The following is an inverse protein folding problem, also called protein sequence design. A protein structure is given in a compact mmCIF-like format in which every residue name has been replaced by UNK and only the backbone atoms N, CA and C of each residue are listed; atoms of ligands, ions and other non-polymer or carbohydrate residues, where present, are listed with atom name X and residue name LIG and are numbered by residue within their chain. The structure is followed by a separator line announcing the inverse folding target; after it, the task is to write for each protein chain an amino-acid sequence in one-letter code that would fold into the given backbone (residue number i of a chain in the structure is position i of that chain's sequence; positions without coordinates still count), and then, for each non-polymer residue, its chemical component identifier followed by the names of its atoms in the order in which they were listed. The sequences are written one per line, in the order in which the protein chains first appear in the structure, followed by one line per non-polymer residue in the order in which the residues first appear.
data_IF_008126079268
#
_entry.id   IF_008126079268
#
_cell.length_a   1.000
_cell.length_b   1.000
_cell.length_c   1.000
_cell.angle_alpha   90.00
_cell.angle_beta   90.00
_cell.angle_gamma   90.00
#
_symmetry.space_group_name_H-M   'P 1'
#
loop_
_entity.id
_entity.type
_entity.pdbx_description
1 polymer ?
#
# COMPACT_ATOMS: atom_id res chain seq x y z
N UNK A 1 7.28 -5.37 21.32
CA UNK A 1 7.20 -5.50 19.49
C UNK A 1 7.05 -4.31 19.22
N UNK A 2 7.43 -3.68 18.25
CA UNK A 2 7.10 -2.51 17.56
C UNK A 2 6.06 -2.59 17.14
N UNK A 3 4.91 -1.75 17.03
CA UNK A 3 3.74 -1.88 17.02
C UNK A 3 3.71 -1.27 15.62
N UNK A 4 3.53 -2.09 14.59
CA UNK A 4 2.57 -1.94 13.19
C UNK A 4 1.30 -1.08 13.55
N UNK A 5 1.55 0.29 12.64
CA UNK A 5 0.58 1.62 12.79
C UNK A 5 -1.15 0.22 12.07
N UNK A 6 -2.18 0.55 12.83
CA UNK A 6 -3.28 0.77 12.40
C UNK A 6 -3.66 0.12 10.64
N UNK A 7 -3.82 -0.86 10.38
CA UNK A 7 -4.00 -0.85 8.24
C UNK A 7 -2.86 -1.32 7.96
N UNK A 8 -1.85 -1.17 8.38
CA UNK A 8 -0.68 -1.99 7.76
C UNK A 8 -0.52 -3.42 8.19
N UNK A 9 -0.34 -4.45 6.95
CA UNK A 9 -0.19 -5.70 7.00
C UNK A 9 1.04 -6.09 6.29
N UNK A 10 1.87 -7.24 7.61
CA UNK A 10 3.24 -7.78 6.84
C UNK A 10 2.92 -8.67 5.82
N UNK A 11 4.11 -8.30 4.87
CA UNK A 11 4.08 -8.52 3.65
C UNK A 11 4.36 -10.54 4.04
N UNK A 12 4.99 -10.75 5.26
CA UNK A 12 4.92 -12.19 5.62
C UNK A 12 3.64 -12.94 6.12
N UNK A 13 3.12 -12.24 6.55
CA UNK A 13 1.78 -12.36 7.31
C UNK A 13 0.54 -12.89 5.85
N UNK A 14 0.64 -11.55 4.82
CA UNK A 14 -0.22 -11.77 3.50
C UNK A 14 0.09 -10.95 2.84
N UNK A 15 0.10 -11.50 1.51
CA UNK A 15 0.03 -10.62 0.46
C UNK A 15 -1.01 -9.56 0.06
N UNK A 16 -1.07 -8.54 -0.83
CA UNK A 16 -2.44 -7.85 -1.57
C UNK A 16 -3.14 -9.09 -2.72
N UNK A 17 -4.01 -8.72 -2.88
CA UNK A 17 -4.67 -9.63 -4.11
C UNK A 17 -4.01 -9.36 -5.39
N UNK A 18 -3.45 -10.15 -6.53
CA UNK A 18 -3.17 -9.71 -7.73
C UNK A 18 -4.36 -8.66 -8.34
N UNK A 19 -3.16 -7.74 -8.88
CA UNK A 19 -4.13 -7.18 -9.66
C UNK A 19 -5.08 -5.50 -8.72
N UNK A 20 -4.81 -5.50 -7.32
CA UNK A 20 -4.76 -4.67 -6.05
C UNK A 20 -3.82 -3.50 -6.26
N UNK A 21 -4.51 -2.53 -6.67
CA UNK A 21 -4.14 -1.27 -6.79
C UNK A 21 -4.46 0.46 -5.74
N UNK A 22 -3.59 1.11 -5.79
CA UNK A 22 -4.29 2.00 -4.57
C UNK A 22 -3.35 1.79 -3.08
N UNK A 23 -1.92 1.05 -3.11
CA UNK A 23 -1.80 0.53 -2.47
C UNK A 23 -0.68 1.58 -2.00
N UNK A 24 -0.55 1.42 -0.32
CA UNK A 24 0.65 2.14 0.39
C UNK A 24 2.05 1.08 0.66
N UNK A 25 2.62 1.10 0.54
CA UNK A 25 3.90 0.29 0.69
C UNK A 25 5.04 0.66 1.64
N UNK A 26 5.19 0.32 2.55
CA UNK A 26 6.76 0.30 3.51
C UNK A 26 7.75 -0.83 2.92
N UNK A 27 8.77 0.36 2.63
CA UNK A 27 10.53 -0.53 1.93
C UNK A 27 10.92 0.39 3.32
N UNK A 28 12.06 -0.62 3.65
CA UNK A 28 13.10 0.12 4.44
C UNK A 28 14.09 0.30 4.00
N UNK A 29 14.49 0.70 2.57
CA UNK A 29 15.22 1.22 2.25
C UNK A 29 14.72 2.48 1.50
N UNK A 30 13.54 3.09 0.77
CA UNK A 30 12.81 3.87 0.86
C UNK A 30 11.79 4.62 1.60
N UNK A 31 11.25 4.15 2.66
CA UNK A 31 10.23 4.61 4.01
C UNK A 31 8.87 4.05 3.17
N UNK A 32 7.60 5.14 3.36
CA UNK A 32 6.27 4.92 2.79
C UNK A 32 6.44 5.38 1.31
N UNK A 33 5.66 4.34 0.57
CA UNK A 33 5.80 4.83 -1.23
C UNK A 33 4.35 4.49 -1.01
N UNK A 34 2.95 5.44 -2.72
CA UNK A 34 1.85 5.31 -2.16
C UNK A 34 1.66 5.16 -3.70
N UNK A 35 0.64 5.12 -4.17
CA UNK A 35 0.20 5.04 -5.59
C UNK A 35 0.76 3.36 -6.41
N UNK A 36 1.40 2.63 -5.79
CA UNK A 36 1.63 1.19 -6.41
C UNK A 36 0.41 -0.02 -6.06
N UNK A 37 0.73 -1.35 -6.84
CA UNK A 37 0.07 -2.26 -7.47
C UNK A 37 0.58 -3.03 -7.11
N UNK A 38 -0.10 -3.98 -7.21
CA UNK A 38 0.55 -5.96 -6.88
C UNK A 38 -0.26 -6.45 -7.86
N UNK A 39 0.86 -7.05 -8.88
CA UNK A 39 1.04 -7.88 -10.24
C UNK A 39 0.71 -9.45 -9.39
N UNK A 40 0.90 -10.02 -8.57
CA UNK A 40 0.71 -11.12 -8.22
C UNK A 40 2.35 -11.62 -8.26
N UNK A 41 3.03 -10.82 -8.32
CA UNK A 41 4.69 -11.01 -8.12
C UNK A 41 5.46 -9.57 -6.96
N UNK A 42 5.05 -8.79 -7.47
CA UNK A 42 6.01 -7.57 -7.16
C UNK A 42 5.32 -6.29 -6.55
N UNK A 43 5.89 -5.75 -5.70
CA UNK A 43 5.36 -4.23 -6.00
C UNK A 43 5.72 -3.05 -7.28
N UNK A 44 4.68 -2.47 -7.66
CA UNK A 44 4.96 -1.79 -8.69
C UNK A 44 4.10 -0.35 -9.17
N UNK A 45 4.39 0.55 -9.82
CA UNK A 45 3.49 1.11 -10.37
C UNK A 45 3.11 1.40 -11.59
N UNK A 46 2.72 1.40 -12.24
CA UNK A 46 1.30 1.14 -13.35
C UNK A 46 2.34 1.24 -14.64
N UNK A 47 3.68 1.71 -14.85
CA UNK A 47 4.21 1.99 -15.97
C UNK A 47 5.06 0.61 -16.08
N UNK A 48 5.64 0.17 -14.91
CA UNK A 48 6.36 -0.78 -14.29
C UNK A 48 8.09 -0.36 -14.32
N UNK A 49 8.05 1.19 -14.30
CA UNK A 49 9.11 2.01 -13.96
C UNK A 49 9.79 1.60 -12.65
N UNK A 50 8.91 1.20 -11.59
CA UNK A 50 9.46 1.83 -10.39
C UNK A 50 9.01 0.27 -9.45
N UNK A 51 10.17 -0.85 -9.54
CA UNK A 51 9.46 -2.02 -8.82
C UNK A 51 10.61 -2.09 -7.60
N UNK A 52 9.31 -2.21 -6.14
CA UNK A 52 10.01 -2.31 -5.07
C UNK A 52 10.36 -4.37 -4.43
N UNK A 53 11.60 -4.26 -4.29
CA UNK A 53 11.96 -5.88 -3.68
C UNK A 53 11.89 -5.73 -2.50
N UNK A 54 12.23 -5.06 -1.64
CA UNK A 54 11.83 -5.00 0.02
C UNK A 54 11.11 -4.40 0.88
N UNK A 55 9.93 -4.13 0.30
CA UNK A 55 8.89 -4.05 0.92
C UNK A 55 8.35 -5.18 1.92
N UNK A 56 8.15 -4.87 3.25
CA UNK A 56 7.95 -5.62 4.59
C UNK A 56 6.78 -5.18 4.70
N UNK A 57 5.60 -4.18 4.78
CA UNK A 57 4.61 -4.18 5.08
C UNK A 57 3.96 -2.97 3.88
N UNK A 58 2.54 -3.47 3.91
CA UNK A 58 1.66 -2.65 3.06
C UNK A 58 0.13 -2.76 3.53
N UNK A 59 -0.52 -1.74 3.05
CA UNK A 59 -1.57 -1.62 3.15
C UNK A 59 -2.77 -1.03 1.94
N UNK A 60 -3.97 -0.96 2.07
CA UNK A 60 -4.77 -0.89 0.84
C UNK A 60 -5.24 0.52 1.21
N UNK A 61 -4.97 1.37 0.30
CA UNK A 61 -5.63 2.90 0.80
C UNK A 61 -6.79 3.04 0.72
N UNK A 62 -7.19 3.56 2.31
CA UNK A 62 -8.63 3.99 2.01
C UNK A 62 -8.77 5.37 2.19
N UNK A 63 -9.68 6.06 0.99
CA UNK A 63 -9.68 7.58 1.40
C UNK A 63 -10.62 7.29 1.99
N UNK A 64 -11.15 8.40 2.86
CA UNK A 64 -12.04 9.24 3.55
C UNK A 64 -13.12 9.51 3.09
N UNK A 65 -14.36 9.46 3.50
CA UNK A 65 -15.46 10.11 2.99
C UNK A 65 -14.99 11.38 2.77
N UNK A 66 -15.86 11.76 1.24
CA UNK A 66 -15.61 12.77 1.12
C UNK A 66 -16.44 13.77 2.15
N UNK A 67 -15.80 14.71 2.41
CA UNK A 67 -16.76 15.41 3.36
C UNK A 67 -18.16 16.07 3.24
N UNK A 68 -19.39 15.91 4.15
CA UNK A 68 -20.84 16.08 3.75
C UNK A 68 -20.66 17.55 3.80
N UNK A 69 -21.16 17.85 2.55
CA UNK A 69 -21.33 19.60 2.75
C UNK A 69 -22.71 19.89 3.62
N UNK A 70 -22.75 20.13 4.65
CA UNK A 70 -24.13 20.77 5.73
C UNK A 70 -24.60 21.60 4.71
N UNK A 71 -25.66 20.73 4.53
CA UNK A 71 -26.74 21.01 3.62
C UNK A 71 -27.28 22.41 3.94
N UNK A 72 -27.44 23.71 3.43
CA UNK A 72 -28.46 25.31 3.74
C UNK A 72 -29.74 24.68 4.44
#
# INVERSE_FOLDING_TARGET
SPVTPDGWISCSERMPEKYDFDIWVFSPSRGVLDGLQWDGSMFTDDEYQFVIHDATHWMRKVYPAAPQQDGE
#
